data_IF_260957280316
#
_entry.id   IF_260957280316
#
_cell.length_a   1.000
_cell.length_b   1.000
_cell.length_c   1.000
_cell.angle_alpha   90.00
_cell.angle_beta   90.00
_cell.angle_gamma   90.00
#
_symmetry.space_group_name_H-M   'P 1'
#
loop_
_entity.id
_entity.type
_entity.pdbx_description
1 polymer ?
#
# COMPACT_ATOMS: atom_id res chain seq x y z
N UNK A 1 17.13 -3.28 -20.13
CA UNK A 1 16.09 -3.15 -19.25
C UNK A 1 17.51 -1.81 -18.86
N UNK A 2 18.48 -1.49 -18.60
CA UNK A 2 19.37 -0.55 -18.43
C UNK A 2 19.23 0.89 -18.79
N UNK A 3 18.63 1.32 -19.70
CA UNK A 3 17.86 2.45 -20.72
C UNK A 3 16.78 3.05 -19.99
N UNK A 4 15.74 2.56 -19.36
CA UNK A 4 14.88 2.62 -18.44
C UNK A 4 14.83 3.10 -17.33
N UNK A 5 16.08 2.49 -16.45
CA UNK A 5 16.45 3.47 -14.60
C UNK A 5 17.21 4.77 -15.29
N UNK A 6 18.44 4.41 -16.15
CA UNK A 6 19.20 5.80 -16.35
C UNK A 6 18.15 7.18 -17.10
N UNK A 7 16.98 6.53 -18.21
CA UNK A 7 16.37 7.55 -18.78
C UNK A 7 15.32 8.13 -18.07
N UNK A 8 14.75 7.71 -17.20
CA UNK A 8 13.67 8.04 -15.49
C UNK A 8 14.34 8.85 -15.36
N UNK A 9 15.81 8.34 -14.24
CA UNK A 9 16.44 9.02 -13.39
C UNK A 9 17.32 10.76 -14.48
N UNK A 10 17.69 10.73 -15.72
CA UNK A 10 17.88 12.30 -16.42
C UNK A 10 16.70 12.88 -16.69
N UNK A 11 15.62 12.32 -17.25
CA UNK A 11 14.33 13.48 -16.86
C UNK A 11 14.11 13.69 -15.93
N UNK A 12 14.11 13.16 -14.53
CA UNK A 12 13.90 13.48 -13.27
C UNK A 12 15.44 14.56 -12.80
N UNK A 13 16.19 14.66 -13.23
CA UNK A 13 17.28 15.14 -13.07
C UNK A 13 17.02 16.65 -14.07
N UNK A 14 16.57 16.75 -14.64
CA UNK A 14 16.09 17.91 -15.59
C UNK A 14 15.02 18.29 -15.14
N UNK A 15 13.98 17.12 -14.65
CA UNK A 15 12.66 17.80 -14.02
C UNK A 15 13.01 18.90 -12.64
N UNK A 16 13.56 18.12 -11.53
CA UNK A 16 14.29 18.71 -10.49
C UNK A 16 14.80 20.20 -10.85
N UNK A 17 15.99 20.17 -12.24
CA UNK A 17 16.60 21.72 -12.05
C UNK A 17 15.28 22.63 -12.78
N UNK A 18 14.13 22.25 -13.52
CA UNK A 18 13.52 23.29 -13.86
C UNK A 18 12.21 23.01 -12.76
N UNK A 19 12.34 22.91 -11.42
CA UNK A 19 11.56 22.99 -10.54
C UNK A 19 12.27 24.06 -9.45
N UNK A 20 13.70 24.08 -9.63
CA UNK A 20 13.78 25.47 -8.93
C UNK A 20 14.60 25.23 -7.33
N UNK A 21 13.84 23.84 -6.99
CA UNK A 21 13.78 23.69 -5.58
C UNK A 21 15.25 23.50 -4.91
N UNK A 22 16.02 23.09 -5.92
CA UNK A 22 17.99 22.46 -5.75
C UNK A 22 18.61 22.99 -6.39
N UNK A 23 19.77 23.20 -5.37
CA UNK A 23 20.92 24.26 -6.32
C UNK A 23 21.38 23.38 -7.24
N UNK A 24 22.44 23.60 -8.21
CA UNK A 24 23.20 22.74 -8.80
C UNK A 24 24.23 21.89 -8.24
N UNK A 25 24.58 22.33 -7.30
CA UNK A 25 25.59 21.78 -6.37
C UNK A 25 24.71 20.54 -5.65
N UNK A 26 23.70 20.82 -4.85
CA UNK A 26 22.87 19.83 -4.34
C UNK A 26 22.32 18.77 -5.55
N UNK A 27 22.24 18.67 -6.63
CA UNK A 27 21.45 18.45 -7.73
C UNK A 27 22.68 17.14 -8.00
N UNK A 28 24.48 17.32 -8.17
CA UNK A 28 25.73 16.44 -8.43
C UNK A 28 25.35 15.88 -7.26
N UNK A 29 25.23 16.55 -6.48
CA UNK A 29 25.32 15.73 -4.84
C UNK A 29 24.44 14.15 -4.94
N UNK A 30 23.13 14.65 -5.14
CA UNK A 30 22.16 13.92 -5.33
C UNK A 30 22.59 12.72 -6.52
N UNK A 31 22.65 13.56 -7.66
CA UNK A 31 23.29 11.83 -8.60
C UNK A 31 24.17 11.16 -8.38
N UNK A 32 25.41 12.23 -7.70
CA UNK A 32 26.76 10.88 -7.28
C UNK A 32 25.95 9.90 -6.14
N UNK A 33 24.54 10.14 -4.91
CA UNK A 33 24.21 9.17 -4.16
C UNK A 33 23.46 8.20 -4.95
N UNK A 34 22.93 8.69 -6.14
CA UNK A 34 22.38 7.95 -7.18
C UNK A 34 22.63 6.80 -7.90
N UNK A 35 23.98 7.11 -8.12
CA UNK A 35 25.41 6.51 -8.37
C UNK A 35 25.43 5.53 -7.63
N UNK A 36 26.06 5.84 -6.59
CA UNK A 36 26.43 5.29 -5.19
C UNK A 36 25.45 4.17 -5.15
N UNK A 37 24.44 4.60 -4.96
CA UNK A 37 23.54 3.32 -4.51
C UNK A 37 23.32 2.11 -5.98
N UNK A 38 23.29 2.75 -7.26
CA UNK A 38 23.04 1.88 -8.51
C UNK A 38 24.29 0.47 -8.40
N UNK A 39 25.84 1.65 -8.49
CA UNK A 39 26.98 1.11 -7.88
C UNK A 39 26.75 -0.51 -7.17
N UNK A 40 26.47 0.00 -5.93
CA UNK A 40 26.78 -1.28 -4.28
C UNK A 40 25.43 -2.00 -5.04
N UNK A 41 24.18 -1.82 -5.61
CA UNK A 41 22.93 -3.19 -6.27
C UNK A 41 23.74 -3.98 -7.45
N UNK A 42 24.79 -2.86 -8.11
CA UNK A 42 24.95 -3.95 -9.11
C UNK A 42 25.91 -4.76 -9.05
N UNK A 43 26.57 -4.57 -7.73
CA UNK A 43 28.12 -5.30 -7.09
C UNK A 43 27.15 -6.46 -6.16
N UNK A 44 26.33 -6.30 -5.60
CA UNK A 44 25.94 -7.40 -4.85
C UNK A 44 24.43 -7.16 -4.41
N UNK A 45 23.25 -7.46 -4.95
CA UNK A 45 21.68 -6.95 -4.89
C UNK A 45 21.63 -7.85 -3.59
N UNK A 46 21.48 -7.07 -2.63
CA UNK A 46 21.19 -7.45 -1.19
C UNK A 46 19.67 -6.23 -0.77
N UNK A 47 18.65 -6.85 -0.13
CA UNK A 47 17.49 -6.80 0.53
C UNK A 47 18.05 -5.11 1.49
N UNK A 48 19.17 -5.17 1.75
CA UNK A 48 19.28 -3.97 3.12
C UNK A 48 19.63 -2.97 2.17
N UNK A 49 20.28 -3.00 0.69
CA UNK A 49 20.88 -2.47 -0.09
C UNK A 49 19.82 -1.48 -0.69
N UNK A 50 18.37 -2.13 -1.21
CA UNK A 50 17.37 -1.85 -1.54
C UNK A 50 16.56 -1.15 -0.85
N UNK A 51 16.74 -1.90 0.56
CA UNK A 51 16.20 -0.88 1.63
C UNK A 51 16.15 0.71 1.95
N UNK A 52 17.76 0.65 2.07
CA UNK A 52 18.10 1.85 2.06
C UNK A 52 18.55 2.97 1.10
N UNK A 53 18.19 2.15 -0.35
CA UNK A 53 17.97 2.93 -1.41
C UNK A 53 16.33 3.32 -1.82
N UNK A 54 15.80 3.03 -1.28
CA UNK A 54 14.13 3.66 -1.33
C UNK A 54 14.02 4.67 -0.41
N UNK A 55 14.59 3.81 1.11
CA UNK A 55 14.60 5.02 1.65
C UNK A 55 14.98 6.31 1.64
N UNK A 56 16.47 6.44 1.10
CA UNK A 56 16.81 7.87 1.20
C UNK A 56 15.63 8.16 -0.60
N UNK A 57 15.17 7.83 -1.54
CA UNK A 57 14.10 8.50 -2.23
C UNK A 57 13.12 9.05 -1.75
N UNK A 58 12.31 8.63 -0.47
CA UNK A 58 11.55 8.43 0.20
C UNK A 58 11.63 9.92 0.57
N UNK A 59 13.25 9.73 1.82
CA UNK A 59 13.09 11.28 2.26
C UNK A 59 13.67 12.47 1.18
N UNK A 60 14.15 11.99 0.02
CA UNK A 60 14.03 13.23 -1.46
C UNK A 60 12.90 13.87 -1.43
N UNK A 61 11.70 12.61 -1.57
CA UNK A 61 10.10 13.30 -1.48
C UNK A 61 10.02 14.00 -0.70
N UNK A 62 10.24 13.45 0.64
CA UNK A 62 10.13 14.25 1.71
C UNK A 62 10.68 16.05 1.89
N UNK A 63 11.73 15.67 1.40
CA UNK A 63 12.58 16.80 1.32
C UNK A 63 12.07 17.95 0.33
N UNK A 64 11.24 17.69 -1.15
CA UNK A 64 11.02 18.44 -2.10
C UNK A 64 9.90 18.89 -1.73
N UNK A 65 9.11 18.19 -0.91
CA UNK A 65 7.73 18.53 -1.06
C UNK A 65 7.45 19.28 0.64
N UNK A 66 8.47 19.41 1.29
CA UNK A 66 8.78 20.49 2.20
C UNK A 66 9.24 21.80 1.63
N UNK A 67 9.99 21.51 0.92
CA UNK A 67 10.39 23.05 -0.09
C UNK A 67 9.67 23.58 -1.21
N UNK A 68 8.68 22.60 -1.65
CA UNK A 68 7.32 23.00 -2.46
C UNK A 68 6.78 23.91 -1.39
N UNK A 69 6.09 23.17 -0.49
CA UNK A 69 5.58 24.18 0.32
C UNK A 69 5.73 25.68 0.21
N UNK A 70 7.09 25.33 0.86
CA UNK A 70 7.43 27.07 1.22
C UNK A 70 8.05 27.78 0.02
N UNK A 71 8.10 27.46 -1.51
CA UNK A 71 8.22 27.57 -2.87
C UNK A 71 6.64 28.49 -3.51
N UNK A 72 5.80 27.40 -3.03
CA UNK A 72 4.53 27.32 -3.31
C UNK A 72 4.06 29.06 -3.30
N UNK A 73 4.27 29.20 -1.65
CA UNK A 73 3.96 30.26 -1.44
C UNK A 73 4.58 32.05 -2.35
N UNK A 74 5.75 31.69 -2.61
CA UNK A 74 6.31 32.69 -3.52
C UNK A 74 6.45 32.29 -4.86
N UNK A 75 5.68 31.68 -5.81
CA UNK A 75 5.52 31.13 -6.66
C UNK A 75 4.49 30.28 -7.12
N UNK A 76 3.41 30.45 -8.29
CA UNK A 76 2.40 29.84 -8.84
C UNK A 76 2.71 28.37 -9.50
N UNK A 77 3.94 27.41 -9.03
CA UNK A 77 3.99 26.71 -10.10
C UNK A 77 3.59 25.06 -9.30
N UNK A 78 3.18 24.30 -10.43
CA UNK A 78 2.57 23.39 -9.65
C UNK A 78 3.81 22.15 -9.91
N UNK A 79 4.28 22.10 -9.18
CA UNK A 79 5.44 20.82 -9.08
C UNK A 79 5.33 19.45 -9.05
N UNK A 80 4.33 19.15 -9.43
CA UNK A 80 3.15 17.67 -9.18
C UNK A 80 4.14 16.67 -10.48
N UNK A 81 4.75 17.43 -11.52
CA UNK A 81 5.08 16.28 -12.21
C UNK A 81 6.88 15.89 -11.42
N UNK A 82 7.34 16.36 -10.89
CA UNK A 82 8.64 16.20 -10.68
C UNK A 82 8.46 14.85 -9.30
N UNK A 83 7.17 15.43 -7.98
CA UNK A 83 6.62 14.74 -7.25
C UNK A 83 6.45 13.00 -8.12
N UNK A 84 6.01 13.32 -9.33
CA UNK A 84 4.93 11.97 -9.88
C UNK A 84 6.44 10.99 -9.84
N UNK A 85 7.68 11.67 -10.83
CA UNK A 85 8.74 11.35 -11.26
C UNK A 85 9.00 10.15 -9.99
N UNK A 86 9.66 10.86 -9.06
CA UNK A 86 10.63 10.63 -7.80
C UNK A 86 9.27 9.11 -7.48
N UNK A 87 8.28 9.65 -7.18
CA UNK A 87 7.46 8.30 -6.87
C UNK A 87 7.33 7.65 -7.68
N UNK A 88 7.61 7.42 -9.08
CA UNK A 88 7.64 6.24 -10.23
C UNK A 88 9.18 5.66 -9.60
N UNK A 89 9.89 6.46 -9.32
CA UNK A 89 11.37 6.15 -9.21
C UNK A 89 11.39 4.70 -8.20
N UNK A 90 10.94 5.47 -7.13
CA UNK A 90 10.69 4.27 -5.67
C UNK A 90 9.83 2.98 -6.10
N UNK A 91 8.75 3.00 -7.07
CA UNK A 91 7.81 2.08 -7.51
C UNK A 91 8.73 0.96 -8.07
N UNK A 92 9.52 1.31 -9.02
CA UNK A 92 10.46 0.83 -9.96
C UNK A 92 11.53 0.20 -9.08
N UNK A 93 12.10 0.92 -8.17
CA UNK A 93 12.99 -0.13 -6.90
C UNK A 93 12.51 -0.52 -6.29
N UNK A 94 11.23 -0.73 -6.06
CA UNK A 94 10.14 -1.79 -5.06
C UNK A 94 10.03 -2.84 -6.39
N UNK A 95 9.79 -2.71 -7.65
CA UNK A 95 9.92 -3.84 -8.34
C UNK A 95 10.89 -4.59 -8.72
N UNK A 96 12.27 -4.19 -9.04
CA UNK A 96 13.42 -4.10 -9.25
C UNK A 96 14.03 -5.25 -7.73
N UNK A 97 13.56 -4.89 -6.45
CA UNK A 97 13.69 -5.61 -5.39
C UNK A 97 12.74 -6.94 -5.15
N UNK A 98 11.38 -6.80 -5.41
CA UNK A 98 10.81 -7.49 -5.41
C UNK A 98 10.48 -9.06 -6.79
N UNK A 99 11.21 -8.29 -7.61
CA UNK A 99 11.48 -9.28 -8.69
C UNK A 99 12.63 -10.56 -8.21
N UNK A 100 13.85 -9.95 -7.59
CA UNK A 100 14.65 -10.52 -6.95
C UNK A 100 14.03 -11.32 -5.76
N UNK A 101 13.56 -10.87 -4.94
CA UNK A 101 12.99 -10.98 -3.31
C UNK A 101 11.76 -11.31 -3.24
N UNK A 102 11.04 -12.22 -3.94
CA UNK A 102 9.77 -12.10 -3.93
C UNK A 102 9.00 -12.94 -2.53
N UNK A 103 9.74 -13.81 -1.76
CA UNK A 103 9.14 -14.04 -0.89
C UNK A 103 8.99 -13.66 0.63
N UNK A 104 9.73 -11.70 0.26
CA UNK A 104 10.13 -10.86 1.44
C UNK A 104 8.82 -10.35 1.60
N UNK A 105 7.70 -10.98 2.72
CA UNK A 105 6.43 -10.27 2.95
C UNK A 105 6.86 -8.70 3.45
N UNK A 106 8.02 -8.43 4.34
CA UNK A 106 8.36 -7.02 4.51
C UNK A 106 8.31 -6.03 3.58
N UNK A 107 9.02 -6.31 1.99
CA UNK A 107 8.71 -5.94 1.04
C UNK A 107 7.68 -5.59 0.82
N UNK A 108 6.49 -6.58 0.45
CA UNK A 108 5.32 -6.48 -0.25
C UNK A 108 4.71 -5.25 0.62
N UNK A 109 4.96 -5.69 1.82
CA UNK A 109 3.67 -4.99 2.87
C UNK A 109 4.34 -3.12 2.92
N UNK A 110 5.27 -2.69 2.61
CA UNK A 110 6.21 -1.20 2.60
C UNK A 110 5.39 -1.01 1.16
N UNK A 111 5.82 -1.73 -0.06
CA UNK A 111 5.03 -1.26 -1.35
C UNK A 111 3.64 -0.97 -0.72
N UNK A 112 2.50 -1.55 -0.37
CA UNK A 112 1.38 -1.50 -0.62
C UNK A 112 1.24 -0.44 0.41
N UNK A 113 1.47 -0.09 1.42
CA UNK A 113 1.57 1.27 2.30
C UNK A 113 2.00 2.35 1.23
N UNK A 114 3.24 2.24 0.46
CA UNK A 114 3.54 3.22 0.02
C UNK A 114 2.41 3.52 -1.41
N UNK A 115 2.01 2.23 -2.32
CA UNK A 115 0.89 2.60 -3.00
C UNK A 115 -0.12 3.05 -2.45
N UNK A 116 -0.71 2.60 -1.21
CA UNK A 116 -1.58 3.60 -0.43
C UNK A 116 -1.53 4.65 -0.74
N UNK A 117 -0.58 5.69 -0.10
CA UNK A 117 0.09 6.99 0.32
C UNK A 117 -0.02 7.82 -0.70
N UNK A 118 0.24 6.96 -1.90
CA UNK A 118 1.15 7.97 -3.30
C UNK A 118 0.51 7.26 -4.31
N UNK A 119 0.00 6.20 -4.69
CA UNK A 119 -0.30 5.37 -5.78
C UNK A 119 -2.05 5.35 -6.40
N UNK A 120 -2.47 5.31 -7.83
CA UNK A 120 -3.17 5.30 -8.22
C UNK A 120 -3.69 3.49 -7.75
N UNK A 121 -5.23 3.78 -7.29
CA UNK A 121 -6.22 2.90 -7.06
C UNK A 121 -6.10 1.34 -7.79
N UNK A 122 -5.67 1.75 -8.98
CA UNK A 122 -5.70 0.30 -10.02
C UNK A 122 -4.19 0.12 -9.64
N UNK A 123 -3.01 0.67 -9.75
CA UNK A 123 -1.79 -0.22 -9.33
C UNK A 123 -1.88 -0.73 -7.95
N UNK A 124 -2.42 -0.24 -7.12
CA UNK A 124 -2.80 -0.65 -5.81
C UNK A 124 -3.38 -2.30 -5.67
N UNK A 125 -4.57 -2.45 -6.62
CA UNK A 125 -4.94 -3.55 -7.13
C UNK A 125 -4.26 -4.64 -8.02
N UNK A 126 -3.22 -3.42 -8.80
CA UNK A 126 -2.40 -4.82 -9.03
C UNK A 126 -1.11 -4.96 -8.11
N UNK A 127 -0.90 -4.43 -7.74
CA UNK A 127 0.23 -4.65 -6.50
C UNK A 127 -0.44 -6.05 -5.56
N UNK A 128 -1.78 -5.75 -5.22
CA UNK A 128 -1.94 -6.55 -3.90
C UNK A 128 -2.35 -7.76 -4.62
N UNK A 129 -2.80 -7.80 -5.77
CA UNK A 129 -2.98 -9.23 -6.50
C UNK A 129 -2.14 -10.43 -6.33
N UNK A 130 -0.51 -9.26 -7.11
CA UNK A 130 0.83 -10.20 -7.35
C UNK A 130 0.80 -10.46 -6.08
N UNK A 131 0.93 -9.49 -4.62
CA UNK A 131 1.07 -9.73 -3.55
C UNK A 131 0.74 -10.90 -3.10
N UNK A 132 -0.83 -11.09 -2.83
CA UNK A 132 -1.64 -12.45 -2.73
C UNK A 132 -1.71 -13.38 -3.86
N UNK A 133 -0.84 -14.24 -4.61
CA UNK A 133 -0.53 -14.75 -5.06
C UNK A 133 0.89 -15.15 -5.07
N UNK A 134 1.95 -14.39 -4.44
CA UNK A 134 3.19 -14.91 -4.10
C UNK A 134 3.43 -15.22 -2.66
N UNK A 135 2.39 -14.39 -1.82
CA UNK A 135 2.66 -15.08 -0.23
C UNK A 135 1.23 -15.18 -0.01
N UNK A 136 0.77 -16.43 -0.20
CA UNK A 136 -0.89 -16.90 0.08
C UNK A 136 -1.06 -16.81 1.69
N UNK A 137 -0.08 -17.21 2.42
CA UNK A 137 0.19 -17.81 3.73
C UNK A 137 0.11 -16.53 4.46
N UNK A 138 0.82 -15.22 4.24
CA UNK A 138 0.61 -13.89 5.19
C UNK A 138 -0.58 -13.49 5.60
N UNK A 139 -1.37 -13.75 6.68
CA UNK A 139 -2.80 -13.00 7.15
C UNK A 139 -2.62 -12.03 7.14
N UNK A 140 -1.09 -11.36 7.04
CA UNK A 140 -1.49 -9.36 7.17
C UNK A 140 -2.05 -8.98 5.73
N UNK A 141 -1.23 -9.60 4.84
CA UNK A 141 -1.81 -9.14 3.55
C UNK A 141 -2.92 -9.48 2.96
N UNK A 142 -4.27 -10.45 3.21
CA UNK A 142 -5.11 -10.70 3.42
C UNK A 142 -6.04 -9.53 3.63
N UNK A 143 -5.78 -9.02 5.24
CA UNK A 143 -6.71 -8.32 6.07
C UNK A 143 -6.75 -7.06 5.69
N UNK A 144 -5.03 -6.91 4.99
CA UNK A 144 -5.01 -5.37 4.47
C UNK A 144 -5.44 -5.41 3.43
N UNK A 145 -5.84 -6.27 2.30
CA UNK A 145 -6.72 -6.16 0.67
C UNK A 145 -8.06 -5.71 0.92
N UNK A 146 -8.40 -6.71 1.90
CA UNK A 146 -10.18 -7.05 2.27
C UNK A 146 -10.60 -5.34 2.47
N UNK A 147 -9.86 -4.97 3.76
CA UNK A 147 -10.03 -3.38 4.21
C UNK A 147 -10.00 -2.30 3.18
N UNK A 148 -9.18 -2.35 2.20
CA UNK A 148 -8.80 -1.46 1.42
C UNK A 148 -9.94 -1.47 0.36
N UNK A 149 -10.81 -2.70 -0.12
CA UNK A 149 -11.61 -2.98 -1.01
C UNK A 149 -13.27 -2.24 -0.28
N UNK A 150 -13.06 -2.30 0.91
CA UNK A 150 -13.98 -1.71 1.96
C UNK A 150 -13.92 -0.16 2.00
N UNK A 151 -12.64 0.48 2.18
CA UNK A 151 -12.81 1.53 2.49
C UNK A 151 -12.36 2.13 1.73
N UNK A 152 -12.17 1.98 0.66
CA UNK A 152 -12.00 2.60 -1.11
C UNK A 152 -12.88 2.63 -1.84
N UNK A 153 -13.19 1.74 -2.27
CA UNK A 153 -14.09 1.12 -2.72
C UNK A 153 -15.69 0.98 -2.51
N UNK A 154 -15.91 0.45 -1.28
CA UNK A 154 -17.18 0.39 -0.79
C UNK A 154 -18.09 -1.01 -0.93
N UNK A 155 -16.59 -1.75 -1.59
CA UNK A 155 -17.35 -2.70 -1.78
C UNK A 155 -17.19 -4.32 -1.08
N UNK A 156 -18.40 -3.93 -0.28
CA UNK A 156 -17.95 -5.05 1.25
C UNK A 156 -18.41 -6.77 0.21
N UNK A 157 -18.93 -7.01 -0.49
CA UNK A 157 -18.92 -8.68 -1.07
C UNK A 157 -17.20 -8.91 -1.29
N UNK A 158 -16.77 -7.90 -2.30
CA UNK A 158 -15.29 -7.95 -2.58
C UNK A 158 -14.48 -8.70 -1.19
N UNK A 159 -14.52 -7.06 -0.70
CA UNK A 159 -13.71 -7.72 1.10
C UNK A 159 -14.33 -8.63 1.73
N UNK A 160 -15.61 -9.41 1.77
CA UNK A 160 -15.85 -10.52 2.46
C UNK A 160 -15.38 -11.45 1.46
N UNK A 161 -15.59 -11.57 0.56
CA UNK A 161 -14.70 -12.83 -0.82
C UNK A 161 -12.99 -12.67 -0.32
N UNK A 162 -12.57 -11.60 0.28
CA UNK A 162 -10.91 -11.59 -0.24
C UNK A 162 -10.84 -12.33 1.51
N UNK A 163 -11.75 -12.04 2.68
CA UNK A 163 -11.14 -12.46 3.60
C UNK A 163 -11.58 -13.87 4.01
N UNK A 164 -12.79 -14.42 3.13
CA UNK A 164 -13.05 -16.15 3.05
C UNK A 164 -12.02 -16.53 2.19
N UNK A 165 -11.54 -16.03 0.99
CA UNK A 165 -10.13 -17.09 0.69
C UNK A 165 -8.95 -16.75 1.39
N UNK A 166 -8.82 -15.80 2.43
CA UNK A 166 -7.50 -15.89 3.06
C UNK A 166 -8.11 -16.83 4.64
N UNK A 167 -9.29 -17.08 5.03
CA UNK A 167 -9.47 -17.90 6.06
C UNK A 167 -9.34 -19.07 5.25
N UNK A 168 -9.60 -19.26 4.31
CA UNK A 168 -8.80 -20.65 3.74
C UNK A 168 -8.07 -21.38 3.85
N UNK A 169 -7.02 -20.57 3.57
CA UNK A 169 -5.85 -20.73 3.37
C UNK A 169 -5.13 -20.74 4.43
N UNK A 170 -5.20 -18.91 5.68
CA UNK A 170 -4.68 -19.68 7.23
C UNK A 170 -5.75 -19.14 8.19
N UNK A 171 -6.20 -20.73 8.37
CA UNK A 171 -7.52 -20.85 9.23
C UNK A 171 -7.26 -20.56 11.10
N UNK A 172 -6.11 -21.05 10.93
CA UNK A 172 -5.27 -20.96 12.71
C UNK A 172 -5.23 -19.07 13.05
N UNK A 173 -5.03 -18.35 11.98
CA UNK A 173 -4.43 -16.63 12.41
C UNK A 173 -5.60 -15.84 13.05
N UNK A 174 -5.22 -15.85 14.14
CA UNK A 174 -6.41 -15.20 15.25
C UNK A 174 -6.31 -13.68 14.71
N UNK A 175 -5.36 -13.25 13.75
CA UNK A 175 -4.74 -11.84 13.09
C UNK A 175 -6.14 -11.56 11.45
N UNK A 176 -6.04 -12.28 11.20
CA UNK A 176 -7.31 -12.70 10.20
C UNK A 176 -8.48 -12.40 10.87
N UNK A 177 -8.90 -13.64 12.01
CA UNK A 177 -10.05 -13.50 12.21
C UNK A 177 -10.73 -12.25 12.98
N UNK A 178 -9.90 -11.46 13.54
CA UNK A 178 -10.13 -10.42 14.26
C UNK A 178 -10.06 -9.33 13.56
N UNK A 179 -9.52 -9.18 12.24
CA UNK A 179 -9.64 -8.03 10.93
C UNK A 179 -11.21 -8.70 10.71
N UNK A 180 -11.42 -10.06 10.54
CA UNK A 180 -12.67 -10.28 9.67
C UNK A 180 -14.22 -9.90 10.65
N UNK A 181 -13.61 -10.19 11.82
CA UNK A 181 -14.50 -9.74 13.28
C UNK A 181 -14.78 -7.85 12.91
N UNK A 182 -13.63 -7.30 13.35
CA UNK A 182 -13.57 -5.90 13.21
C UNK A 182 -14.65 -5.03 11.81
N UNK A 183 -14.11 -5.94 10.74
CA UNK A 183 -14.88 -5.54 9.29
C UNK A 183 -16.11 -5.66 9.71
N UNK A 184 -16.70 -7.05 9.70
CA UNK A 184 -18.28 -7.16 9.87
C UNK A 184 -18.85 -6.01 11.08
N UNK A 185 -18.73 -6.01 12.35
CA UNK A 185 -18.75 -4.94 13.68
C UNK A 185 -19.07 -3.35 12.83
N UNK A 186 -17.72 -3.29 12.02
CA UNK A 186 -17.52 -1.85 11.16
C UNK A 186 -19.36 -1.40 10.37
N UNK A 187 -19.32 -2.82 9.39
CA UNK A 187 -20.39 -2.50 8.21
C UNK A 187 -21.87 -2.54 9.17
N UNK A 188 -21.48 -2.96 9.86
CA UNK A 188 -22.85 -3.46 10.70
C UNK A 188 -23.43 -2.04 11.87
N UNK A 189 -22.44 -1.71 12.50
CA UNK A 189 -22.40 -0.32 12.64
C UNK A 189 -23.11 0.79 11.44
N UNK A 190 -22.15 0.33 10.07
CA UNK A 190 -22.91 2.04 9.03
C UNK A 190 -24.12 1.27 8.69
N UNK A 191 -24.70 0.02 8.92
CA UNK A 191 -26.25 -0.33 8.44
C UNK A 191 -27.19 0.09 9.29
N UNK A 192 -26.69 -0.05 10.87
CA UNK A 192 -27.72 0.29 11.52
C UNK A 192 -27.54 1.84 11.93
N UNK A 193 -26.40 2.53 11.48
CA UNK A 193 -26.81 3.88 11.34
C UNK A 193 -27.70 4.44 9.52
N UNK A 194 -27.47 3.65 8.94
CA UNK A 194 -28.48 4.23 8.08
C UNK A 194 -30.27 3.90 8.29
N UNK A 195 -30.06 2.63 8.81
CA UNK A 195 -31.39 1.95 8.84
C UNK A 195 -31.79 3.19 10.41
N UNK A 196 -31.45 3.52 10.72
CA UNK A 196 -32.09 4.66 11.93
C UNK A 196 -32.29 5.99 11.02
N UNK A 197 -31.43 6.39 10.42
CA UNK A 197 -31.73 7.48 9.20
C UNK A 197 -32.78 7.19 8.55
N UNK A 198 -33.18 6.15 7.93
CA UNK A 198 -34.33 5.68 6.79
C UNK A 198 -35.54 5.53 7.72
N UNK A 199 -35.93 5.76 9.27
CA UNK A 199 -36.51 5.44 9.74
C UNK A 199 -37.77 3.89 10.22
N UNK A 200 -36.29 2.73 9.44
CA UNK A 200 -36.89 1.50 9.83
C UNK A 200 -36.91 1.32 11.15
N UNK A 201 -37.42 0.75 12.08
CA UNK A 201 -37.47 0.64 12.73
C UNK A 201 -36.90 -0.54 13.85
N UNK A 202 -36.09 -0.63 14.97
CA UNK A 202 -34.67 -1.42 15.34
C UNK A 202 -35.12 -2.88 14.81
N UNK A 203 -33.54 -3.36 13.89
CA UNK A 203 -33.20 -4.04 13.69
C UNK A 203 -33.13 -5.22 14.42
N UNK A 204 -33.77 -5.83 15.41
CA UNK A 204 -33.78 -6.21 16.56
C UNK A 204 -32.94 -7.73 16.35
N UNK A 205 -31.39 -7.35 17.28
CA UNK A 205 -30.40 -8.49 17.07
C UNK A 205 -30.61 -9.37 18.06
N UNK A 206 -31.36 -10.39 17.28
CA UNK A 206 -31.15 -11.68 17.99
C UNK A 206 -29.96 -11.98 18.62
N UNK A 207 -29.99 -11.98 20.16
CA UNK A 207 -28.77 -12.25 20.92
C UNK A 207 -28.06 -13.21 20.24
N UNK A 208 -26.76 -13.29 20.02
CA UNK A 208 -25.92 -13.89 19.78
C UNK A 208 -25.77 -15.10 20.39
N UNK A 209 -25.72 -14.94 21.43
CA UNK A 209 -25.82 -16.03 22.54
C UNK A 209 -27.33 -16.96 22.01
N UNK A 210 -28.51 -16.90 21.31
CA UNK A 210 -29.21 -17.78 21.09
C UNK A 210 -29.13 -18.18 19.67
N UNK A 211 -28.51 -17.08 18.67
CA UNK A 211 -28.05 -17.78 17.71
C UNK A 211 -27.01 -19.17 17.54
N UNK A 212 -25.69 -18.86 18.16
CA UNK A 212 -24.89 -19.83 18.65
C UNK A 212 -25.31 -21.22 19.63
N UNK A 213 -26.38 -20.97 20.22
CA UNK A 213 -26.93 -22.22 21.16
C UNK A 213 -28.07 -22.92 19.83
N UNK A 214 -28.89 -21.86 19.03
CA UNK A 214 -29.66 -22.90 17.76
C UNK A 214 -28.75 -23.48 16.90
N UNK A 215 -27.17 -22.83 16.40
CA UNK A 215 -26.50 -23.76 15.21
C UNK A 215 -25.63 -24.40 15.86
N UNK A 216 -25.38 -24.34 17.60
CA UNK A 216 -25.03 -26.03 18.10
C UNK A 216 -25.87 -26.88 17.86
N UNK A 217 -26.84 -26.84 18.68
CA UNK A 217 -28.03 -27.90 18.70
C UNK A 217 -28.06 -28.56 17.22
N UNK A 218 -28.11 -27.54 16.18
CA UNK A 218 -28.31 -28.17 14.98
C UNK A 218 -27.04 -28.82 14.00
N UNK A 219 -26.21 -28.22 14.57
CA UNK A 219 -24.45 -29.26 14.19
C UNK A 219 -24.62 -30.47 14.95
N UNK A 220 -24.98 -30.81 16.19
CA UNK A 220 -24.51 -31.75 16.87
C UNK A 220 -26.35 -32.36 17.37
N UNK A 221 -27.24 -33.22 16.41
CA UNK A 221 -28.22 -33.69 16.76
C UNK A 221 -28.14 -35.22 17.49
N UNK A 222 -28.90 -35.10 18.47
CA UNK A 222 -28.62 -36.24 19.52
C UNK A 222 -28.91 -37.31 18.71
#
# INVERSE_FOLDING_TARGET
>A
MFIVSQENAIHNSDALEKSGAFSRLELTQIAQKRAHFEHAIRRRALVSRYVRYIKFEKDLHDLYSARMVEHSKRMRFCGGEVSKGIIRIVYTLFQRALSKFRGNVGLWLELTTFCYTHGSQRLLSEVISHALQLNPSCSGLWSFASLWEYEKKGDVAAARRLFMRGLRISNQSKVLWISFFRFESSYLSSLCSRSLCLGCSEIKAIPVSTFIFKTAVENHPG
#
